data_IF_243478302535
#
_entry.id   IF_243478302535
#
_cell.length_a   1.000
_cell.length_b   1.000
_cell.length_c   1.000
_cell.angle_alpha   90.00
_cell.angle_beta   90.00
_cell.angle_gamma   90.00
#
_symmetry.space_group_name_H-M   'P 1'
#
loop_
_entity.id
_entity.type
_entity.pdbx_description
1 polymer ?
#
# COMPACT_ATOMS: atom_id res chain seq x y z
N UNK A 1 -3.83 9.79 0.86
CA UNK A 1 -5.11 9.75 1.68
C UNK A 1 -4.91 7.96 1.74
N UNK A 2 -4.43 7.34 2.48
CA UNK A 2 -4.47 5.88 3.07
C UNK A 2 -5.92 5.48 3.07
N UNK A 3 -6.01 4.78 2.30
CA UNK A 3 -7.80 4.08 2.13
C UNK A 3 -7.75 2.52 2.79
N UNK A 4 -6.27 2.08 3.16
CA UNK A 4 -6.13 1.06 3.69
C UNK A 4 -7.68 0.48 4.48
N UNK A 5 -8.09 1.05 5.62
CA UNK A 5 -8.84 0.72 6.18
C UNK A 5 -10.28 0.13 5.65
N UNK A 6 -10.72 1.11 4.19
CA UNK A 6 -11.99 1.22 3.61
C UNK A 6 -11.93 -0.41 3.09
N UNK A 7 -10.51 -0.86 2.76
CA UNK A 7 -9.97 -2.02 1.83
C UNK A 7 -10.50 -3.18 2.51
N UNK A 8 -10.12 -3.08 3.88
CA UNK A 8 -10.03 -4.50 5.08
C UNK A 8 -11.73 -4.53 4.87
N UNK A 9 -12.21 -3.14 5.51
CA UNK A 9 -13.84 -3.39 5.88
C UNK A 9 -14.72 -4.17 4.57
N UNK A 10 -14.08 -3.35 3.27
CA UNK A 10 -14.89 -4.36 2.13
C UNK A 10 -14.61 -5.88 2.44
N UNK A 11 -13.13 -5.92 2.54
CA UNK A 11 -13.11 -7.51 2.52
C UNK A 11 -13.48 -8.12 3.28
N UNK A 12 -13.62 -7.48 4.74
CA UNK A 12 -14.67 -7.91 6.01
C UNK A 12 -15.87 -8.58 5.73
N UNK A 13 -16.38 -7.26 4.67
CA UNK A 13 -17.69 -7.97 4.49
C UNK A 13 -17.95 -9.09 3.62
N UNK A 14 -17.28 -9.35 2.61
CA UNK A 14 -17.11 -10.01 1.07
C UNK A 14 -16.68 -11.51 1.91
N UNK A 15 -15.71 -11.32 2.93
CA UNK A 15 -15.70 -13.08 3.43
C UNK A 15 -16.14 -13.27 4.72
N UNK A 16 -16.14 -12.45 6.00
CA UNK A 16 -17.29 -12.87 7.14
C UNK A 16 -18.65 -11.98 6.90
N UNK A 17 -19.11 -11.55 5.88
CA UNK A 17 -20.35 -10.94 5.52
C UNK A 17 -21.01 -9.63 6.90
N UNK A 18 -19.54 -9.84 7.59
CA UNK A 18 -19.67 -8.17 8.59
C UNK A 18 -19.70 -7.04 8.22
N UNK A 19 -21.07 -6.19 7.69
CA UNK A 19 -20.77 -4.69 7.50
C UNK A 19 -20.39 -3.75 8.63
N UNK A 20 -19.68 -2.97 8.49
CA UNK A 20 -19.22 -2.18 9.96
C UNK A 20 -20.15 -0.99 9.31
N UNK A 21 -20.53 -0.31 10.28
CA UNK A 21 -21.23 1.25 10.22
C UNK A 21 -20.73 2.08 9.08
N UNK A 22 -21.01 2.54 8.35
CA UNK A 22 -20.52 4.15 7.84
C UNK A 22 -19.68 4.86 8.36
N UNK A 23 -20.39 5.19 9.67
CA UNK A 23 -19.49 6.15 10.51
C UNK A 23 -18.31 5.70 10.96
N UNK A 24 -18.48 4.41 11.68
CA UNK A 24 -17.37 4.49 12.27
C UNK A 24 -16.13 3.81 11.39
N UNK A 25 -16.09 3.27 10.48
CA UNK A 25 -15.56 2.86 9.41
C UNK A 25 -14.68 4.00 8.69
N UNK A 26 -15.62 5.33 9.00
CA UNK A 26 -14.71 6.34 8.28
C UNK A 26 -13.59 6.99 9.92
N UNK A 27 -14.01 6.88 10.75
CA UNK A 27 -13.46 6.89 12.11
C UNK A 27 -12.33 6.53 12.35
N UNK A 28 -12.65 5.06 12.17
CA UNK A 28 -11.26 4.44 11.75
C UNK A 28 -10.27 4.58 10.68
N UNK A 29 -11.06 4.60 9.72
CA UNK A 29 -9.65 5.03 8.62
C UNK A 29 -8.67 6.26 8.37
N UNK A 30 -9.28 7.51 9.25
CA UNK A 30 -9.09 8.78 9.89
C UNK A 30 -8.06 8.17 10.36
N UNK A 31 -8.17 7.50 11.75
CA UNK A 31 -7.07 7.49 12.72
C UNK A 31 -6.22 6.51 12.28
N UNK A 32 -6.32 5.06 11.41
CA UNK A 32 -5.31 4.65 10.95
C UNK A 32 -4.09 5.35 9.59
N UNK A 33 -4.98 6.38 8.92
CA UNK A 33 -4.10 7.34 8.30
C UNK A 33 -3.21 8.68 9.04
N UNK A 34 -3.43 9.11 10.06
CA UNK A 34 -2.91 9.70 11.05
C UNK A 34 -2.09 8.76 11.21
N UNK A 35 -1.86 7.73 12.06
CA UNK A 35 -0.92 6.66 12.85
C UNK A 35 -0.19 6.05 11.54
N UNK A 36 -0.35 6.08 10.40
CA UNK A 36 0.55 5.84 9.44
C UNK A 36 1.30 7.07 8.91
N UNK A 37 0.58 7.96 9.16
CA UNK A 37 1.44 9.23 8.59
C UNK A 37 2.25 9.76 9.73
N UNK A 38 2.37 9.67 11.09
CA UNK A 38 3.26 9.03 12.26
C UNK A 38 4.45 8.86 12.16
N UNK A 39 4.19 7.28 11.59
CA UNK A 39 5.06 6.50 11.60
C UNK A 39 5.86 6.67 10.77
N UNK A 40 5.74 6.94 9.37
CA UNK A 40 6.61 7.96 8.18
C UNK A 40 7.52 8.36 8.70
N UNK A 41 6.74 9.46 9.58
CA UNK A 41 7.63 11.28 9.71
C UNK A 41 8.64 10.33 10.80
N UNK A 42 8.94 9.22 11.04
CA UNK A 42 9.79 8.27 12.56
C UNK A 42 10.88 7.69 11.59
N UNK A 43 10.50 7.34 10.67
CA UNK A 43 11.40 6.82 9.63
C UNK A 43 12.21 7.61 8.47
N UNK A 44 12.01 8.49 8.90
CA UNK A 44 12.96 9.80 7.91
C UNK A 44 13.99 10.15 9.04
N UNK A 45 14.95 8.85 9.68
CA UNK A 45 16.26 8.88 9.88
C UNK A 45 16.95 9.14 8.39
N UNK A 46 17.80 9.88 8.15
CA UNK A 46 18.45 9.51 6.90
C UNK A 46 19.23 8.40 6.39
N UNK A 47 18.63 7.99 5.81
CA UNK A 47 19.22 7.00 5.01
C UNK A 47 20.19 7.22 4.10
N UNK A 48 20.97 6.77 4.45
CA UNK A 48 22.86 7.32 3.69
C UNK A 48 22.59 7.11 2.59
N UNK A 49 22.39 8.50 1.85
CA UNK A 49 22.12 8.60 0.49
C UNK A 49 22.98 7.35 -0.46
N UNK A 50 22.14 6.76 -0.69
CA UNK A 50 22.66 6.01 -1.86
C UNK A 50 22.73 6.61 -2.87
N UNK A 51 23.31 6.73 -4.02
CA UNK A 51 23.84 7.76 -5.62
C UNK A 51 22.46 7.62 -6.37
N UNK A 52 20.87 7.91 -5.73
CA UNK A 52 19.71 7.91 -6.81
C UNK A 52 20.89 8.28 -7.92
N UNK A 53 20.87 7.86 -8.63
CA UNK A 53 20.94 8.02 -10.02
C UNK A 53 19.79 8.33 -10.56
N UNK A 54 20.71 10.27 -11.22
CA UNK A 54 19.59 11.09 -11.32
C UNK A 54 18.76 10.99 -12.45
N UNK A 55 17.54 10.33 -12.40
CA UNK A 55 17.02 10.69 -13.96
C UNK A 55 16.62 10.78 -14.46
N UNK A 56 16.75 12.48 -13.72
CA UNK A 56 16.44 13.60 -14.38
C UNK A 56 17.44 13.32 -16.24
N UNK A 57 16.75 13.15 -16.84
CA UNK A 57 17.11 13.11 -18.29
C UNK A 57 16.79 12.00 -19.39
N UNK A 58 16.31 10.48 -19.06
CA UNK A 58 15.30 9.74 -19.72
C UNK A 58 14.75 10.55 -20.46
N UNK A 59 14.31 10.62 -21.82
CA UNK A 59 13.09 10.97 -22.32
C UNK A 59 11.99 10.21 -21.86
N UNK A 60 10.93 10.96 -21.74
CA UNK A 60 9.76 10.21 -21.40
C UNK A 60 8.91 9.44 -22.32
N UNK A 61 9.73 8.55 -22.55
CA UNK A 61 9.26 7.67 -23.36
C UNK A 61 8.19 6.26 -22.86
N UNK A 62 7.15 6.62 -23.37
CA UNK A 62 5.99 5.47 -22.94
C UNK A 62 6.25 4.17 -22.65
N UNK A 63 7.59 3.88 -21.97
CA UNK A 63 7.66 2.60 -21.60
C UNK A 63 6.36 2.02 -20.82
N UNK A 64 5.68 0.35 -21.21
CA UNK A 64 4.84 0.59 -20.13
C UNK A 64 5.38 0.26 -18.96
N UNK A 65 4.75 0.87 -17.67
CA UNK A 65 5.52 0.43 -16.56
C UNK A 65 5.02 -0.46 -15.77
N UNK A 66 5.54 -1.77 -15.64
CA UNK A 66 5.03 -2.73 -15.05
C UNK A 66 5.04 -2.83 -13.15
N UNK A 67 3.93 -2.44 -12.96
CA UNK A 67 3.72 -3.03 -11.67
C UNK A 67 3.79 -4.07 -11.06
N UNK A 68 4.40 -4.61 -9.91
CA UNK A 68 4.82 -5.84 -9.48
C UNK A 68 4.46 -6.01 -8.02
N UNK A 69 3.60 -7.39 -7.65
CA UNK A 69 3.08 -7.59 -5.98
C UNK A 69 3.37 -8.67 -5.99
N UNK A 70 3.12 -9.33 -4.83
CA UNK A 70 4.14 -10.40 -4.29
C UNK A 70 2.98 -10.63 -2.41
N UNK A 71 2.30 -11.68 -2.54
CA UNK A 71 2.04 -12.00 -1.55
C UNK A 71 1.78 -13.45 -1.09
N UNK A 72 2.61 -13.54 0.21
CA UNK A 72 2.63 -15.01 1.12
C UNK A 72 2.40 -15.07 2.85
N UNK A 73 2.28 -15.98 2.63
CA UNK A 73 2.29 -16.40 4.21
C UNK A 73 3.08 -17.24 4.86
N UNK A 74 3.53 -17.11 5.94
CA UNK A 74 5.00 -17.73 6.50
C UNK A 74 4.55 -19.32 6.75
N UNK A 75 3.55 -19.91 7.39
CA UNK A 75 3.53 -21.16 7.40
C UNK A 75 2.64 -22.04 6.02
N UNK A 76 2.53 -20.98 4.62
CA UNK A 76 2.33 -21.67 3.28
C UNK A 76 3.08 -21.85 2.41
N UNK A 77 3.42 -23.22 2.05
CA UNK A 77 4.28 -23.27 0.76
C UNK A 77 3.97 -22.39 -0.38
N UNK A 78 2.72 -22.09 -0.68
CA UNK A 78 2.70 -21.42 -1.89
C UNK A 78 2.60 -19.93 -1.79
N UNK A 79 2.91 -19.06 -2.60
CA UNK A 79 2.43 -17.75 -2.84
C UNK A 79 1.98 -17.02 -3.85
N UNK A 80 1.33 -16.15 -4.05
CA UNK A 80 0.89 -15.14 -5.23
C UNK A 80 1.70 -14.32 -5.46
N UNK A 81 1.87 -14.28 -6.78
CA UNK A 81 2.50 -13.34 -7.61
C UNK A 81 1.56 -12.42 -8.74
N UNK A 82 1.72 -10.72 -8.76
CA UNK A 82 0.73 -10.87 -9.96
C UNK A 82 1.57 -9.04 -10.52
N UNK A 83 1.09 -8.90 -11.07
CA UNK A 83 2.12 -7.96 -12.23
C UNK A 83 0.63 -7.36 -13.31
N UNK A 84 0.90 -5.91 -13.31
CA UNK A 84 -0.15 -5.10 -14.27
C UNK A 84 0.83 -4.06 -14.94
N UNK A 85 0.71 -3.63 -15.98
CA UNK A 85 1.28 -2.85 -17.14
C UNK A 85 0.23 -1.75 -16.86
N UNK A 86 1.01 -0.26 -17.07
CA UNK A 86 0.73 0.98 -16.66
C UNK A 86 0.90 1.83 -17.85
#
# INVERSE_FOLDING_TARGET
>A
MDNWYIWKSRNRFVFENFREPPPETLALTLKEAAVWKQATLKEDVPICSTPFLDSSQIPLTLFPECQIDASWHAEDPLSGHGWALV
#
